data_IF_948825465793
#
_entry.id   IF_948825465793
#
_cell.length_a   1.000
_cell.length_b   1.000
_cell.length_c   1.000
_cell.angle_alpha   90.00
_cell.angle_beta   90.00
_cell.angle_gamma   90.00
#
_symmetry.space_group_name_H-M   'P 1'
#
loop_
_entity.id
_entity.type
_entity.pdbx_description
1 polymer ?
#
# COMPACT_ATOMS: atom_id res chain seq x y z
N UNK A 1 0.34 -10.82 7.05
CA UNK A 1 0.76 -10.39 8.53
C UNK A 1 1.10 -11.24 9.21
N UNK A 2 2.23 -10.93 9.89
CA UNK A 2 3.38 -11.85 10.62
C UNK A 2 2.48 -12.23 11.75
N UNK A 3 2.60 -13.18 12.60
CA UNK A 3 2.04 -14.23 14.03
C UNK A 3 2.87 -13.02 14.54
N UNK A 4 3.72 -12.92 14.65
CA UNK A 4 4.63 -11.83 15.49
C UNK A 4 3.92 -10.34 15.40
N UNK A 5 3.22 -9.58 14.72
CA UNK A 5 2.55 -8.28 14.44
C UNK A 5 1.58 -8.55 15.86
N UNK A 6 0.52 -9.74 15.62
CA UNK A 6 -0.73 -10.23 16.35
C UNK A 6 -0.04 -10.04 17.63
N UNK A 7 0.52 -10.99 18.06
CA UNK A 7 1.43 -11.18 19.80
C UNK A 7 1.75 -9.17 20.37
N UNK A 8 2.27 -9.25 19.38
CA UNK A 8 2.89 -7.26 19.98
C UNK A 8 1.57 -6.44 19.79
N UNK A 9 0.39 -6.51 19.02
CA UNK A 9 -0.42 -5.79 19.33
C UNK A 9 -1.80 -6.24 20.67
N UNK A 10 -1.57 -7.36 20.71
CA UNK A 10 -2.41 -7.93 21.78
C UNK A 10 -1.91 -7.62 23.04
N UNK A 11 0.20 -7.36 23.05
CA UNK A 11 0.44 -6.79 24.73
C UNK A 11 0.21 -5.92 24.36
N UNK A 12 0.30 -4.75 23.44
CA UNK A 12 0.04 -3.17 23.71
C UNK A 12 -1.26 -2.68 24.01
N UNK A 13 -2.32 -3.26 23.44
CA UNK A 13 -3.66 -3.45 24.23
C UNK A 13 -3.81 -3.84 25.38
N UNK A 14 -3.26 -5.21 25.78
CA UNK A 14 -3.34 -4.97 27.29
C UNK A 14 -3.14 -4.19 28.30
N UNK A 15 -1.63 -3.48 27.78
CA UNK A 15 -0.94 -2.59 28.40
C UNK A 15 -1.90 -1.09 28.46
N UNK A 16 -2.08 -0.44 27.05
CA UNK A 16 -3.12 0.49 27.12
C UNK A 16 -4.65 0.06 27.84
N UNK A 17 -5.06 -1.22 28.03
CA UNK A 17 -5.88 -1.11 29.33
C UNK A 17 -5.95 -1.41 30.53
N UNK A 18 -4.54 -1.61 30.90
CA UNK A 18 -4.04 -2.02 32.34
C UNK A 18 -4.06 -0.60 32.80
N UNK A 19 -3.01 0.32 31.95
CA UNK A 19 -3.46 2.01 32.34
C UNK A 19 -4.61 2.60 32.95
N UNK A 20 -6.02 2.40 31.47
CA UNK A 20 -7.06 2.79 31.85
C UNK A 20 -7.60 2.28 32.75
N UNK A 21 -7.08 0.91 33.29
CA UNK A 21 -8.01 0.48 34.73
C UNK A 21 -7.39 1.27 35.86
N UNK A 22 -5.56 1.69 36.11
CA UNK A 22 -5.17 2.16 36.99
C UNK A 22 -5.63 3.72 37.19
N UNK A 23 -6.25 4.72 36.11
CA UNK A 23 -6.90 5.30 35.93
C UNK A 23 -8.15 5.51 36.48
N UNK A 24 -8.88 4.54 36.16
CA UNK A 24 -10.10 4.28 37.08
C UNK A 24 -10.26 4.31 38.74
N UNK A 25 -9.23 3.46 38.91
CA UNK A 25 -8.75 2.99 39.99
C UNK A 25 -8.78 4.27 41.35
N UNK A 26 -7.72 4.76 40.36
CA UNK A 26 -7.44 6.44 40.79
C UNK A 26 -8.36 6.86 40.87
N UNK A 27 -8.56 7.27 40.25
CA UNK A 27 -10.55 8.29 40.53
C UNK A 27 -11.21 8.22 41.18
N UNK A 28 -11.67 6.67 40.86
CA UNK A 28 -12.33 5.97 42.30
C UNK A 28 -11.56 6.29 43.82
N UNK A 29 -10.62 5.96 43.85
CA UNK A 29 -10.18 6.24 44.86
C UNK A 29 -10.27 7.93 45.68
N UNK A 30 -10.17 8.81 44.84
CA UNK A 30 -9.89 10.43 44.99
C UNK A 30 -11.79 10.34 45.43
N UNK A 31 -12.30 9.82 44.78
CA UNK A 31 -13.87 10.34 44.89
C UNK A 31 -14.48 9.66 46.44
N UNK A 32 -13.47 8.28 46.47
CA UNK A 32 -13.99 7.85 48.14
C UNK A 32 -13.17 8.61 49.05
N UNK A 33 -11.85 8.78 48.80
CA UNK A 33 -11.58 9.97 49.96
C UNK A 33 -12.31 11.10 50.34
N UNK A 34 -12.71 11.94 48.96
CA UNK A 34 -13.80 13.28 49.29
C UNK A 34 -15.07 13.01 49.80
N UNK A 35 -15.33 11.36 49.43
CA UNK A 35 -16.41 11.23 50.46
C UNK A 35 -16.39 11.37 52.02
N UNK A 36 -15.02 10.50 52.24
CA UNK A 36 -14.81 10.30 53.82
C UNK A 36 -14.73 11.47 53.95
N UNK A 37 -13.72 12.24 53.59
CA UNK A 37 -13.34 13.92 54.22
C UNK A 37 -14.72 14.92 54.70
N UNK A 38 -16.22 14.91 53.44
CA UNK A 38 -17.49 15.38 53.50
C UNK A 38 -17.78 14.88 54.55
N UNK A 39 -17.91 13.20 54.81
CA UNK A 39 -18.77 13.11 56.48
C UNK A 39 -17.71 13.24 57.48
N UNK A 40 -16.56 13.32 57.44
CA UNK A 40 -15.96 13.81 58.85
C UNK A 40 -16.05 15.07 59.31
N UNK A 41 -16.18 16.20 58.11
CA UNK A 41 -16.46 17.87 58.14
C UNK A 41 -17.75 17.76 58.80
N UNK A 42 -18.69 17.31 58.49
CA UNK A 42 -20.54 17.17 58.91
C UNK A 42 -20.60 16.87 60.02
N UNK A 43 -19.82 15.58 60.47
CA UNK A 43 -19.76 15.43 61.20
C UNK A 43 -19.38 16.24 62.79
N UNK A 44 -18.28 16.30 62.36
CA UNK A 44 -17.45 17.76 63.16
C UNK A 44 -17.92 18.70 63.66
N UNK A 45 -18.95 19.01 62.54
CA UNK A 45 -19.90 20.48 62.81
C UNK A 45 -21.11 20.72 63.14
N UNK A 46 -21.90 18.93 63.14
CA UNK A 46 -22.52 18.52 64.00
C UNK A 46 -22.71 18.18 65.36
N UNK A 47 -21.21 17.03 65.81
CA UNK A 47 -21.01 17.51 67.77
C UNK A 47 -20.24 19.15 67.74
N UNK A 48 -19.61 19.54 67.31
CA UNK A 48 -19.42 20.75 67.83
C UNK A 48 -20.77 22.05 67.81
N UNK A 49 -20.95 21.77 66.80
CA UNK A 49 -22.87 22.66 67.05
C UNK A 49 -23.43 22.17 68.64
N UNK A 50 -23.26 20.99 68.75
CA UNK A 50 -24.26 20.49 70.59
C UNK A 50 -23.41 21.00 71.44
N UNK A 51 -22.23 21.61 71.65
CA UNK A 51 -21.21 21.93 72.73
C UNK A 51 -21.50 23.62 73.16
N UNK A 52 -21.98 24.33 71.81
CA UNK A 52 -22.48 25.61 72.58
C UNK A 52 -23.68 26.00 72.66
N UNK A 53 -24.25 26.81 73.65
CA UNK A 53 -25.26 27.34 73.86
C UNK A 53 -26.14 28.35 72.81
N UNK A 54 -25.31 28.87 72.26
CA UNK A 54 -25.75 29.90 71.02
C UNK A 54 -24.94 29.98 69.73
N UNK A 55 -25.76 30.54 68.55
CA UNK A 55 -24.83 30.06 67.60
C UNK A 55 -23.56 31.32 67.35
N UNK A 56 -23.89 32.06 68.34
CA UNK A 56 -22.88 33.13 68.18
C UNK A 56 -21.34 32.81 68.92
N UNK A 57 -21.54 32.09 69.81
CA UNK A 57 -20.84 31.21 70.57
C UNK A 57 -19.90 30.17 69.66
N UNK A 58 -20.57 29.40 68.77
CA UNK A 58 -20.09 28.88 68.18
C UNK A 58 -19.09 29.24 66.33
N UNK A 59 -20.00 30.37 66.19
CA UNK A 59 -19.38 31.22 65.24
C UNK A 59 -18.02 31.86 66.05
N UNK A 60 -17.59 32.09 67.06
CA UNK A 60 -16.53 32.76 67.92
C UNK A 60 -15.58 31.87 68.08
N UNK A 61 -15.54 30.78 67.24
CA UNK A 61 -14.54 29.85 67.64
C UNK A 61 -14.24 29.97 66.09
N UNK A 62 -12.35 29.95 66.00
CA UNK A 62 -11.89 29.89 64.27
C UNK A 62 -11.92 28.63 63.68
N UNK A 63 -11.92 27.82 64.90
CA UNK A 63 -11.84 26.30 64.19
C UNK A 63 -13.38 26.01 63.55
N UNK A 64 -14.50 26.32 63.94
CA UNK A 64 -15.81 26.11 63.27
C UNK A 64 -16.25 26.87 62.56
N UNK A 65 -15.48 28.43 62.00
CA UNK A 65 -15.83 28.91 60.56
C UNK A 65 -14.34 28.26 59.97
N UNK A 66 -13.16 27.80 60.36
CA UNK A 66 -12.55 27.02 58.96
C UNK A 66 -13.25 25.74 58.62
N UNK A 67 -14.09 24.96 59.47
CA UNK A 67 -14.92 23.70 59.53
C UNK A 67 -16.22 24.09 58.08
N UNK A 68 -16.69 25.00 58.63
CA UNK A 68 -17.87 25.93 57.90
C UNK A 68 -17.26 26.22 56.41
N UNK A 69 -16.35 26.68 56.01
CA UNK A 69 -15.63 27.09 55.03
C UNK A 69 -15.27 25.80 54.29
N UNK A 70 -14.50 24.72 54.49
CA UNK A 70 -14.11 23.16 54.01
C UNK A 70 -15.72 22.71 53.66
N UNK A 71 -16.83 22.85 54.76
CA UNK A 71 -18.06 21.97 54.27
C UNK A 71 -18.66 22.63 53.44
N UNK A 72 -18.63 23.98 52.81
CA UNK A 72 -19.40 24.50 51.79
C UNK A 72 -18.30 24.59 50.24
N UNK A 73 -16.96 24.61 50.60
CA UNK A 73 -16.09 24.29 49.76
C UNK A 73 -16.50 22.87 48.63
N UNK A 74 -16.81 21.56 49.87
CA UNK A 74 -16.99 20.44 50.14
C UNK A 74 -18.01 19.67 49.63
N UNK A 75 -19.04 19.96 50.08
CA UNK A 75 -20.34 19.94 49.76
C UNK A 75 -21.06 20.54 48.24
N UNK A 76 -20.40 22.05 48.16
CA UNK A 76 -21.33 23.29 47.25
C UNK A 76 -20.31 23.57 45.83
N UNK A 77 -19.32 23.75 46.68
CA UNK A 77 -18.17 24.21 45.39
C UNK A 77 -17.67 23.16 44.44
N UNK A 78 -17.11 21.76 45.22
CA UNK A 78 -16.73 20.65 44.43
C UNK A 78 -17.53 19.76 43.41
N UNK A 79 -19.08 19.63 43.61
CA UNK A 79 -19.96 19.75 42.85
C UNK A 79 -20.00 20.29 42.03
N UNK A 80 -20.56 21.10 42.16
CA UNK A 80 -21.09 22.59 40.95
C UNK A 80 -19.83 22.58 40.10
N UNK A 81 -19.07 22.47 40.30
CA UNK A 81 -17.44 22.62 39.69
C UNK A 81 -17.34 21.10 38.59
N UNK A 82 -17.72 20.16 39.39
CA UNK A 82 -17.70 18.81 38.37
C UNK A 82 -18.24 18.45 37.52
N UNK A 83 -20.35 18.85 37.57
CA UNK A 83 -20.81 19.27 36.61
C UNK A 83 -20.93 19.77 35.64
N UNK A 84 -20.19 21.64 35.97
CA UNK A 84 -19.65 22.41 34.82
C UNK A 84 -18.60 21.58 33.67
N UNK A 85 -17.75 20.94 34.95
CA UNK A 85 -16.51 20.91 33.88
C UNK A 85 -16.72 19.41 33.09
N UNK A 86 -17.65 18.48 33.82
CA UNK A 86 -18.11 17.39 32.64
C UNK A 86 -19.25 18.00 31.58
N UNK A 87 -20.31 18.91 32.06
CA UNK A 87 -20.69 18.85 30.61
C UNK A 87 -19.74 20.08 29.54
N UNK A 88 -18.87 20.94 29.92
CA UNK A 88 -17.83 21.22 28.85
C UNK A 88 -17.18 20.14 28.25
N UNK A 89 -16.88 19.41 29.31
CA UNK A 89 -15.97 18.18 28.60
C UNK A 89 -16.60 17.44 27.77
N UNK A 90 -18.04 16.86 28.00
CA UNK A 90 -18.86 16.23 26.78
C UNK A 90 -19.02 17.00 25.24
N UNK A 91 -19.44 18.06 25.61
CA UNK A 91 -18.92 19.15 24.59
C UNK A 91 -18.01 19.16 23.94
N UNK A 92 -16.63 19.16 24.20
CA UNK A 92 -15.68 19.15 23.19
C UNK A 92 -15.37 17.86 23.02
N UNK A 93 -15.68 16.83 23.62
CA UNK A 93 -15.47 14.91 23.14
C UNK A 93 -16.43 14.74 21.62
N UNK A 94 -17.94 15.50 22.40
CA UNK A 94 -18.75 15.27 21.15
C UNK A 94 -18.26 16.34 19.77
N UNK A 95 -17.86 16.93 19.76
CA UNK A 95 -17.14 17.59 18.35
C UNK A 95 -15.65 17.12 18.32
N UNK A 96 -14.84 16.96 19.04
CA UNK A 96 -14.10 15.97 18.52
C UNK A 96 -14.63 14.38 17.70
N UNK A 97 -15.37 13.88 18.55
CA UNK A 97 -15.89 12.63 17.83
C UNK A 97 -17.07 12.76 15.94
N UNK A 98 -17.47 13.87 16.17
CA UNK A 98 -18.03 14.30 15.01
C UNK A 98 -16.98 14.72 13.90
N UNK A 99 -15.67 15.51 14.10
CA UNK A 99 -14.57 15.60 13.47
C UNK A 99 -14.47 14.49 13.20
N UNK A 100 -13.67 13.83 14.04
CA UNK A 100 -13.22 12.05 13.65
C UNK A 100 -13.97 11.46 12.92
N UNK A 101 -14.98 11.79 12.49
CA UNK A 101 -15.75 10.73 11.83
C UNK A 101 -16.20 11.37 10.57
N UNK A 102 -16.09 12.99 10.43
CA UNK A 102 -15.86 13.28 9.12
C UNK A 102 -14.71 12.83 8.64
N UNK A 103 -13.43 13.16 9.21
CA UNK A 103 -12.00 12.69 8.98
C UNK A 103 -11.70 11.28 8.38
N UNK A 104 -12.27 10.68 9.03
CA UNK A 104 -12.59 8.62 8.60
C UNK A 104 -13.41 8.38 7.47
N UNK A 105 -14.47 9.39 6.94
CA UNK A 105 -15.32 9.55 6.21
C UNK A 105 -14.43 9.73 4.87
N UNK A 106 -13.81 11.13 4.92
CA UNK A 106 -13.21 11.41 4.04
C UNK A 106 -12.04 10.63 3.58
N UNK A 107 -11.43 10.14 4.27
CA UNK A 107 -10.13 9.08 4.63
C UNK A 107 -10.53 7.70 3.51
N UNK A 108 -11.82 7.33 3.43
CA UNK A 108 -12.79 6.28 3.09
C UNK A 108 -12.99 6.76 2.00
N UNK A 109 -13.61 7.84 1.55
CA UNK A 109 -13.97 7.89 0.01
C UNK A 109 -12.40 8.28 -0.62
N UNK A 110 -11.18 8.63 -0.01
CA UNK A 110 -10.38 8.75 -0.78
C UNK A 110 -9.41 7.44 -0.57
N UNK A 111 -9.92 6.43 -0.20
CA UNK A 111 -9.08 4.83 -0.60
C UNK A 111 -10.06 4.49 -1.43
N UNK A 112 -11.56 4.44 -1.79
CA UNK A 112 -12.53 4.29 -2.53
C UNK A 112 -12.14 4.77 -4.02
N UNK A 113 -11.58 6.26 -3.73
CA UNK A 113 -11.54 6.64 -5.54
C UNK A 113 -10.18 6.22 -5.45
N UNK A 114 -9.23 6.13 -5.31
CA UNK A 114 -7.87 5.74 -5.19
C UNK A 114 -7.82 4.12 -5.97
N UNK A 115 -9.25 3.38 -5.16
CA UNK A 115 -9.14 2.00 -5.70
C UNK A 115 -9.62 2.25 -7.54
N UNK A 116 -10.74 3.12 -7.21
CA UNK A 116 -11.38 2.72 -8.41
C UNK A 116 -10.73 3.51 -9.67
N UNK A 117 -9.87 4.19 -9.46
CA UNK A 117 -9.00 4.78 -10.62
C UNK A 117 -7.82 3.57 -10.71
N UNK A 118 -6.89 3.36 -9.79
CA UNK A 118 -6.16 1.92 -10.20
C UNK A 118 -7.25 0.31 -11.07
N UNK A 119 -8.32 0.69 -10.43
CA UNK A 119 -9.11 -0.50 -11.14
C UNK A 119 -8.92 -0.34 -12.90
N UNK A 120 -9.60 1.25 -12.92
CA UNK A 120 -10.04 1.76 -14.09
C UNK A 120 -8.73 1.85 -14.99
N UNK A 121 -7.56 2.31 -14.50
CA UNK A 121 -6.45 2.08 -15.35
C UNK A 121 -5.90 0.50 -15.49
N UNK A 122 -6.27 -0.07 -14.91
CA UNK A 122 -5.75 -1.98 -15.12
C UNK A 122 -7.25 -2.07 -16.40
N UNK A 123 -8.17 -1.95 -16.21
CA UNK A 123 -9.18 -2.22 -17.10
C UNK A 123 -8.75 -1.33 -18.63
N UNK A 124 -8.18 -0.36 -18.62
CA UNK A 124 -7.54 0.09 -19.91
C UNK A 124 -6.50 -0.24 -20.56
N UNK A 125 -5.76 -1.33 -19.88
CA UNK A 125 -4.26 -1.88 -20.11
C UNK A 125 -4.32 -2.53 -21.21
N UNK A 126 -4.77 -2.45 -22.47
CA UNK A 126 -4.49 -3.72 -23.87
C UNK A 126 -3.11 -4.89 -23.29
N UNK A 127 -2.36 -4.25 -23.37
CA UNK A 127 -1.14 -5.36 -23.84
C UNK A 127 -1.36 -6.01 -22.36
N UNK A 128 -1.50 -5.66 -20.86
CA UNK A 128 -1.70 -6.55 -20.09
C UNK A 128 -2.74 -7.60 -20.17
N UNK A 129 -4.03 -7.27 -20.71
CA UNK A 129 -5.22 -8.04 -20.92
C UNK A 129 -4.79 -9.40 -22.47
N UNK A 130 -4.63 -8.89 -23.41
CA UNK A 130 -3.98 -9.54 -24.33
C UNK A 130 -2.90 -10.20 -23.86
N UNK A 131 -1.86 -10.30 -23.17
CA UNK A 131 -1.36 -11.23 -22.59
C UNK A 131 -1.34 -12.44 -21.50
N UNK A 132 -3.09 -11.94 -20.88
CA UNK A 132 -3.28 -13.34 -19.74
C UNK A 132 -4.35 -13.98 -20.79
N UNK A 133 -5.03 -13.59 -22.29
CA UNK A 133 -6.41 -13.96 -23.00
C UNK A 133 -4.97 -14.89 -24.14
N UNK A 134 -3.71 -14.87 -24.09
CA UNK A 134 -3.44 -15.54 -24.98
C UNK A 134 -2.63 -16.71 -23.93
N UNK A 135 -2.07 -16.07 -22.67
CA UNK A 135 -1.90 -17.41 -21.24
C UNK A 135 -2.72 -18.70 -21.33
N UNK A 136 -4.32 -18.05 -21.68
CA UNK A 136 -5.51 -19.20 -21.16
C UNK A 136 -5.90 -20.27 -22.51
N UNK A 137 -4.91 -19.52 -23.67
CA UNK A 137 -5.21 -20.14 -25.22
C UNK A 137 -6.49 -19.52 -26.09
N UNK A 138 -6.55 -18.63 -25.57
CA UNK A 138 -7.72 -17.71 -26.21
C UNK A 138 -7.09 -17.27 -27.84
N UNK A 139 -7.97 -17.17 -28.75
CA UNK A 139 -7.46 -16.43 -30.00
C UNK A 139 -7.28 -15.44 -30.04
N UNK A 140 -5.41 -14.96 -30.57
CA UNK A 140 -5.26 -13.59 -30.91
C UNK A 140 -6.25 -12.41 -31.39
N UNK A 141 -6.97 -12.72 -32.34
CA UNK A 141 -7.91 -12.37 -33.43
C UNK A 141 -9.10 -12.04 -32.77
N UNK A 142 -9.38 -12.60 -31.94
CA UNK A 142 -10.29 -12.32 -30.94
C UNK A 142 -10.05 -10.78 -29.99
N UNK A 143 -9.84 -9.48 -30.80
CA UNK A 143 -9.14 -8.63 -30.11
C UNK A 143 -10.03 -8.45 -28.48
N UNK A 144 -9.26 -8.24 -27.60
CA UNK A 144 -9.40 -7.97 -26.22
C UNK A 144 -10.25 -6.63 -26.64
N UNK A 145 -11.82 -6.68 -26.35
CA UNK A 145 -12.66 -5.50 -26.44
C UNK A 145 -13.35 -5.43 -24.61
N UNK A 146 -13.52 -3.96 -24.77
CA UNK A 146 -14.34 -3.36 -23.01
C UNK A 146 -15.76 -3.90 -23.59
N UNK A 147 -16.13 -4.59 -22.16
CA UNK A 147 -17.77 -4.72 -22.14
C UNK A 147 -18.46 -3.33 -22.23
N UNK A 148 -19.25 -3.71 -22.27
CA UNK A 148 -20.63 -2.43 -21.73
C UNK A 148 -21.13 -2.33 -20.47
N UNK A 149 -20.44 -3.45 -19.70
CA UNK A 149 -20.64 -3.60 -18.24
C UNK A 149 -19.01 -2.86 -17.73
N UNK A 150 -18.21 -2.68 -18.06
CA UNK A 150 -17.15 -2.30 -17.99
C UNK A 150 -16.73 -0.41 -18.60
N UNK A 151 -17.28 -0.30 -18.93
CA UNK A 151 -17.88 1.32 -19.99
C UNK A 151 -18.35 2.16 -19.17
N UNK A 152 -19.62 1.63 -18.91
CA UNK A 152 -20.74 2.10 -17.91
C UNK A 152 -19.91 2.04 -16.53
N UNK A 153 -19.37 1.10 -15.85
CA UNK A 153 -18.64 0.97 -14.32
C UNK A 153 -18.05 1.85 -14.27
N UNK A 154 -16.46 2.23 -15.03
CA UNK A 154 -15.41 3.17 -15.42
C UNK A 154 -16.02 4.39 -15.90
N UNK A 155 -17.01 4.56 -16.30
CA UNK A 155 -16.95 5.90 -17.11
C UNK A 155 -16.38 6.09 -18.32
N UNK A 156 -16.10 4.90 -19.36
CA UNK A 156 -15.17 5.09 -20.12
C UNK A 156 -16.01 5.76 -21.32
N UNK A 157 -15.26 7.25 -21.92
CA UNK A 157 -15.81 7.83 -23.09
C UNK A 157 -15.76 7.03 -24.36
N UNK A 158 -16.37 7.76 -24.68
CA UNK A 158 -15.96 6.82 -26.95
C UNK A 158 -14.68 7.04 -27.40
N UNK A 159 -13.93 8.44 -26.92
CA UNK A 159 -12.14 8.69 -27.35
C UNK A 159 -11.18 7.82 -26.72
N UNK A 160 -11.67 7.06 -25.57
CA UNK A 160 -10.89 6.27 -24.60
C UNK A 160 -11.00 4.52 -25.01
N UNK A 161 -12.24 4.63 -25.23
CA UNK A 161 -12.43 3.10 -26.32
C UNK A 161 -11.86 3.32 -27.60
N UNK A 162 -11.79 3.94 -28.18
CA UNK A 162 -11.21 4.30 -29.45
C UNK A 162 -9.62 4.20 -29.49
N UNK A 163 -8.88 4.78 -28.14
CA UNK A 163 -7.41 4.40 -28.14
C UNK A 163 -7.50 3.08 -27.53
N UNK A 164 -8.41 2.62 -26.84
CA UNK A 164 -7.62 1.34 -26.20
C UNK A 164 -7.70 0.27 -27.12
N UNK A 165 -8.86 0.24 -28.05
CA UNK A 165 -8.98 -0.31 -29.52
C UNK A 165 -7.32 -0.19 -30.73
N UNK A 166 -7.04 0.79 -30.24
CA UNK A 166 -5.71 1.46 -31.12
C UNK A 166 -4.50 0.58 -30.55
N UNK A 167 -4.52 0.42 -29.12
CA UNK A 167 -3.38 0.01 -28.13
C UNK A 167 -3.80 -1.25 -28.11
N UNK A 168 -4.89 -2.02 -28.62
CA UNK A 168 -5.04 -3.37 -28.48
C UNK A 168 -3.84 -3.59 -29.91
N UNK A 169 -4.31 -3.42 -31.25
CA UNK A 169 -3.83 -3.70 -32.87
C UNK A 169 -2.60 -3.76 -32.10
N UNK A 170 -1.75 -2.48 -31.64
CA UNK A 170 -0.31 -2.28 -31.26
C UNK A 170 -0.16 -3.34 -30.91
N UNK A 171 -0.77 -3.91 -28.99
CA UNK A 171 0.02 -5.03 -28.72
C UNK A 171 -0.34 -6.23 -29.28
N UNK A 172 -0.96 -6.46 -30.18
CA UNK A 172 -1.30 -7.78 -30.95
C UNK A 172 0.23 -8.01 -31.86
N UNK A 173 0.14 -6.85 -32.60
CA UNK A 173 1.76 -6.58 -33.35
C UNK A 173 3.25 -6.55 -33.29
N UNK A 174 3.13 -5.81 -31.69
CA UNK A 174 3.99 -6.15 -30.68
C UNK A 174 4.49 -7.68 -30.21
N UNK A 175 3.31 -8.32 -30.25
CA UNK A 175 3.36 -9.91 -29.64
C UNK A 175 3.70 -10.52 -30.62
N UNK A 176 3.27 -10.51 -31.87
CA UNK A 176 3.51 -10.98 -33.17
C UNK A 176 4.83 -10.82 -33.59
N UNK A 177 5.60 -9.49 -33.73
CA UNK A 177 6.65 -9.60 -33.71
C UNK A 177 7.59 -10.02 -32.44
N UNK A 178 7.38 -9.84 -31.65
CA UNK A 178 8.41 -10.83 -30.42
C UNK A 178 8.16 -12.53 -30.60
N UNK A 179 7.08 -13.01 -30.54
CA UNK A 179 6.93 -14.06 -31.04
C UNK A 179 8.30 -14.46 -32.63
N UNK A 180 8.09 -13.81 -33.65
CA UNK A 180 8.23 -13.81 -34.63
C UNK A 180 10.12 -13.83 -34.65
N UNK A 181 10.37 -12.74 -33.94
CA UNK A 181 11.97 -12.68 -33.79
C UNK A 181 12.38 -13.60 -32.49
N UNK A 182 11.90 -14.44 -31.82
CA UNK A 182 12.09 -15.65 -31.03
C UNK A 182 12.87 -16.59 -31.82
N UNK A 183 11.84 -16.63 -32.85
CA UNK A 183 12.21 -18.14 -33.64
C UNK A 183 13.76 -17.31 -34.88
N UNK A 184 13.89 -16.18 -35.13
CA UNK A 184 14.76 -15.81 -35.79
C UNK A 184 16.26 -16.18 -34.67
N UNK A 185 15.76 -15.79 -33.55
CA UNK A 185 17.02 -15.79 -32.58
C UNK A 185 17.32 -17.28 -32.82
N UNK A 186 16.38 -18.37 -32.60
CA UNK A 186 17.01 -19.51 -32.45
C UNK A 186 17.62 -20.06 -33.84
N UNK A 187 17.13 -19.62 -34.79
CA UNK A 187 17.56 -20.06 -36.37
C UNK A 187 19.06 -19.63 -36.41
N UNK A 188 19.09 -18.31 -35.92
CA UNK A 188 20.66 -17.54 -36.05
C UNK A 188 21.31 -18.71 -34.91
N UNK A 189 21.37 -18.90 -33.92
CA UNK A 189 21.66 -19.57 -33.08
C UNK A 189 22.20 -20.75 -33.61
N UNK A 190 21.36 -21.76 -33.98
CA UNK A 190 21.45 -22.80 -34.66
C UNK A 190 22.80 -23.03 -35.73
N UNK A 191 22.37 -21.55 -36.70
CA UNK A 191 23.00 -21.41 -37.80
C UNK A 191 25.26 -20.69 -37.32
N UNK A 192 24.83 -19.98 -36.50
CA UNK A 192 26.11 -19.62 -35.92
C UNK A 192 27.01 -20.96 -35.18
N UNK A 193 25.94 -21.92 -34.74
CA UNK A 193 26.77 -23.28 -33.71
C UNK A 193 27.38 -23.99 -35.07
N UNK A 194 26.38 -24.43 -36.30
CA UNK A 194 26.80 -25.04 -37.03
C UNK A 194 28.53 -24.31 -38.20
N UNK A 195 28.37 -22.99 -38.30
CA UNK A 195 29.23 -22.75 -39.17
C UNK A 195 30.56 -22.00 -38.35
N UNK A 196 30.98 -22.37 -37.11
CA UNK A 196 31.91 -21.53 -36.05
C UNK A 196 32.81 -22.79 -36.14
N UNK A 197 34.05 -23.23 -36.31
CA UNK A 197 34.88 -24.22 -36.53
C UNK A 197 35.47 -24.46 -34.90
N UNK A 198 35.59 -23.82 -34.08
CA UNK A 198 35.58 -24.31 -32.49
C UNK A 198 34.46 -24.98 -31.81
N UNK A 199 35.71 -25.71 -31.25
CA UNK A 199 35.34 -27.24 -30.61
C UNK A 199 34.75 -27.23 -29.17
N UNK A 200 34.51 -26.29 -28.59
CA UNK A 200 33.38 -26.14 -27.66
C UNK A 200 32.73 -24.50 -27.53
N UNK A 201 31.97 -24.53 -27.88
CA UNK A 201 31.11 -22.70 -27.52
C UNK A 201 29.90 -22.97 -26.71
N UNK A 202 30.03 -21.66 -26.50
CA UNK A 202 28.33 -21.16 -25.54
C UNK A 202 28.01 -20.02 -26.39
N UNK A 203 26.97 -19.88 -26.81
CA UNK A 203 26.10 -18.64 -27.06
C UNK A 203 26.00 -18.07 -25.50
N UNK A 204 26.12 -16.80 -26.12
CA UNK A 204 25.08 -15.54 -25.11
C UNK A 204 24.14 -15.02 -25.33
N UNK A 205 23.30 -14.13 -24.80
CA UNK A 205 22.68 -13.76 -24.91
C UNK A 205 22.28 -12.94 -26.78
N UNK A 206 20.98 -12.74 -27.21
CA UNK A 206 20.90 -12.28 -28.72
C UNK A 206 19.73 -11.02 -28.69
N UNK A 207 20.28 -10.03 -29.47
CA UNK A 207 19.33 -8.92 -29.12
C UNK A 207 18.43 -8.96 -30.83
N UNK A 208 17.60 -8.34 -31.24
CA UNK A 208 17.13 -8.22 -32.30
C UNK A 208 16.29 -6.65 -32.67
N UNK A 209 16.27 -6.37 -34.14
CA UNK A 209 15.83 -4.89 -34.62
C UNK A 209 15.38 -5.42 -35.88
N UNK A 210 14.21 -4.70 -35.98
CA UNK A 210 13.45 -4.41 -37.36
C UNK A 210 13.87 -3.21 -38.18
N UNK A 211 14.26 -3.63 -39.60
CA UNK A 211 14.24 -2.06 -39.99
C UNK A 211 12.88 -1.57 -40.21
N UNK A 212 12.89 0.04 -41.00
CA UNK A 212 11.59 0.55 -40.35
C UNK A 212 10.20 0.23 -41.11
N UNK A 213 10.78 -0.69 -41.84
CA UNK A 213 9.50 -1.27 -42.91
C UNK A 213 9.19 -2.60 -42.72
N UNK A 214 9.54 -3.03 -41.43
CA UNK A 214 9.92 -4.62 -40.51
C UNK A 214 9.46 -5.78 -42.32
N UNK A 215 10.80 -5.37 -43.11
CA UNK A 215 10.91 -6.59 -43.90
C UNK A 215 12.22 -7.45 -43.70
N UNK A 216 13.02 -6.56 -42.59
CA UNK A 216 14.11 -7.25 -42.31
C UNK A 216 14.12 -7.33 -40.63
N UNK A 217 14.84 -8.47 -40.39
CA UNK A 217 15.20 -8.52 -38.54
C UNK A 217 16.10 -9.07 -38.55
N UNK A 218 17.21 -7.80 -38.34
CA UNK A 218 18.48 -7.98 -37.85
C UNK A 218 18.74 -8.91 -36.54
N UNK A 219 19.31 -10.34 -36.16
CA UNK A 219 19.54 -11.09 -34.83
C UNK A 219 21.26 -10.43 -34.70
N UNK A 220 21.38 -10.01 -33.88
CA UNK A 220 22.70 -9.79 -33.20
C UNK A 220 23.28 -10.45 -32.04
N UNK A 221 23.97 -10.99 -32.24
CA UNK A 221 24.62 -11.71 -30.63
C UNK A 221 26.29 -12.20 -30.66
N UNK A 222 26.43 -12.66 -29.59
CA UNK A 222 27.96 -13.19 -29.21
C UNK A 222 27.88 -14.52 -28.69
N UNK A 223 29.20 -15.29 -29.02
CA UNK A 223 29.55 -16.59 -28.42
C UNK A 223 31.06 -16.59 -27.88
N UNK A 224 31.21 -17.38 -26.91
CA UNK A 224 32.41 -17.73 -26.28
C UNK A 224 33.22 -19.06 -26.46
N UNK A 225 34.13 -19.37 -26.91
CA UNK A 225 34.46 -20.73 -27.05
C UNK A 225 36.07 -20.90 -26.94
N UNK A 226 36.68 -21.64 -27.52
CA UNK A 226 38.06 -22.45 -27.74
C UNK A 226 38.46 -22.79 -29.25
N UNK A 227 39.67 -22.32 -29.46
CA UNK A 227 40.02 -21.98 -30.83
C UNK A 227 40.52 -23.41 -31.35
N UNK A 228 40.92 -23.67 -32.57
CA UNK A 228 41.56 -24.97 -32.96
C UNK A 228 42.77 -25.75 -32.16
N UNK A 229 43.23 -24.19 -31.63
CA UNK A 229 44.73 -24.54 -30.96
C UNK A 229 44.82 -24.24 -29.23
N UNK A 230 43.33 -24.21 -28.79
CA UNK A 230 42.77 -24.51 -27.18
C UNK A 230 42.77 -23.08 -26.52
N UNK A 231 42.68 -21.75 -27.35
CA UNK A 231 42.65 -20.52 -27.05
C UNK A 231 41.31 -20.10 -26.79
N UNK A 232 41.07 -19.53 -25.58
CA UNK A 232 39.39 -18.86 -25.63
C UNK A 232 39.37 -17.47 -25.99
N UNK A 233 38.29 -17.51 -27.16
CA UNK A 233 37.97 -16.96 -27.84
C UNK A 233 36.38 -16.30 -27.66
N UNK A 234 36.19 -14.83 -28.14
CA UNK A 234 34.73 -14.61 -28.05
C UNK A 234 35.09 -13.70 -29.70
N UNK A 235 33.21 -14.25 -30.10
CA UNK A 235 33.25 -13.79 -31.20
C UNK A 235 31.94 -12.71 -31.32
N UNK A 236 31.40 -12.54 -32.36
CA UNK A 236 30.07 -12.07 -32.39
C UNK A 236 29.82 -12.10 -34.05
N UNK A 237 28.27 -12.09 -34.01
CA UNK A 237 27.64 -12.50 -35.15
C UNK A 237 26.54 -11.17 -35.12
N UNK A 238 26.34 -11.17 -36.51
CA UNK A 238 24.73 -10.42 -37.36
C UNK A 238 24.43 -11.43 -38.06
N UNK A 239 22.94 -11.69 -38.39
CA UNK A 239 22.24 -12.49 -39.38
C UNK A 239 21.03 -11.40 -39.62
N UNK A 240 21.04 -11.43 -40.64
CA UNK A 240 19.47 -10.43 -41.10
C UNK A 240 18.74 -11.76 -42.02
N UNK A 241 17.87 -11.44 -41.37
CA UNK A 241 16.37 -12.51 -41.85
C UNK A 241 15.35 -11.82 -42.75
N UNK A 242 14.92 -12.29 -43.93
CA UNK A 242 14.07 -11.48 -44.54
C UNK A 242 12.34 -12.36 -43.21
N UNK A 243 11.68 -11.26 -43.25
CA UNK A 243 10.53 -11.45 -42.27
C UNK A 243 9.29 -12.07 -43.12
N UNK A 244 9.28 -12.21 -44.81
CA UNK A 244 8.30 -12.43 -45.54
C UNK A 244 8.53 -14.20 -46.10
N UNK A 245 9.63 -14.38 -46.18
CA UNK A 245 10.23 -15.52 -46.89
C UNK A 245 11.00 -16.41 -45.29
N UNK A 246 10.99 -15.88 -44.43
CA UNK A 246 12.13 -16.29 -43.26
C UNK A 246 13.50 -16.80 -43.83
N UNK A 247 13.93 -16.56 -45.22
CA UNK A 247 15.25 -16.75 -45.49
C UNK A 247 16.09 -15.40 -44.54
N UNK A 248 17.59 -16.20 -44.69
CA UNK A 248 18.24 -15.67 -44.30
C UNK A 248 18.97 -14.64 -45.31
N UNK A 249 19.29 -13.59 -45.29
CA UNK A 249 19.10 -12.43 -46.52
C UNK A 249 21.13 -12.30 -46.23
N UNK A 250 21.41 -12.02 -45.50
CA UNK A 250 22.87 -11.86 -44.97
C UNK A 250 23.49 -12.16 -43.72
N UNK A 251 24.77 -13.10 -43.52
CA UNK A 251 25.40 -13.00 -42.77
C UNK A 251 26.59 -12.61 -42.01
N UNK A 252 27.00 -12.99 -40.57
CA UNK A 252 28.53 -12.13 -40.65
C UNK A 252 28.40 -13.45 -39.25
N UNK A 253 29.68 -13.67 -39.30
CA UNK A 253 30.35 -14.43 -38.13
C UNK A 253 31.52 -14.28 -38.06
N UNK A 254 32.10 -13.66 -37.17
CA UNK A 254 33.67 -13.51 -36.82
C UNK A 254 33.57 -12.32 -36.04
N UNK A 255 34.87 -11.60 -35.82
CA UNK A 255 35.30 -10.75 -34.86
C UNK A 255 36.14 -11.67 -33.99
N UNK A 256 36.55 -12.46 -33.94
CA UNK A 256 37.31 -13.49 -32.90
C UNK A 256 38.59 -12.99 -31.69
N UNK A 257 38.18 -12.50 -30.66
CA UNK A 257 39.28 -11.76 -30.24
C UNK A 257 39.42 -12.74 -28.79
N UNK A 258 41.01 -12.99 -28.97
CA UNK A 258 41.52 -13.77 -27.83
C UNK A 258 41.26 -13.64 -26.27
N UNK A 259 40.66 -14.25 -25.81
CA UNK A 259 40.94 -13.71 -24.02
C UNK A 259 41.58 -14.23 -23.18
N UNK A 260 41.83 -13.49 -22.71
CA UNK A 260 42.91 -13.87 -21.10
C UNK A 260 42.22 -14.56 -20.23
#
# INVERSE_FOLDING_TARGET
MTLKGIVKMKKMFKFLLGLFLISAIIALGMFVVWCVLSVIVVRFLLKSKGQYKSTKDFLGDGKNIIAIIAAVLLLVVTPIYFINSSKEYDKEQKIKQEQQAIIDQQKQEEADKKTYEKERANVLKAKSRLKKEIKNGSNVEDGVVLTDSEIEKYDIIDEEVIKFNKDVEQAIIDIQDENMAEKYKSEAKKYVKENIESSLHRMQGSTYEYNHDRTICTVTGSYKGKNIYGVNIRGEYVIDFDTSSGEMINKFIGNEKAIS
#
